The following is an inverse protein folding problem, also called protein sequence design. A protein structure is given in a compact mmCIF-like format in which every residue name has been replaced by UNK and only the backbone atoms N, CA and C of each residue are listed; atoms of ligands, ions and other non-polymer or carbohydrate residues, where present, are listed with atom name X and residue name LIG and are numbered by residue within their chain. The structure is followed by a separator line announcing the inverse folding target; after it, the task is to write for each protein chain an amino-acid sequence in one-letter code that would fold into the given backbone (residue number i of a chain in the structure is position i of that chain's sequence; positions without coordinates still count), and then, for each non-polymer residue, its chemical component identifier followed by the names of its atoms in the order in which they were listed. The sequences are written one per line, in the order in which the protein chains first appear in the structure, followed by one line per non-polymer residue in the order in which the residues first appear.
data_IF_546122617269
#
_entry.id   IF_546122617269
#
_cell.length_a   1.000
_cell.length_b   1.000
_cell.length_c   1.000
_cell.angle_alpha   90.00
_cell.angle_beta   90.00
_cell.angle_gamma   90.00
#
_symmetry.space_group_name_H-M   'P 1'
#
loop_
_entity.id
_entity.type
_entity.pdbx_description
1 polymer ?
#
# COMPACT_ATOMS: atom_id res chain seq x y z
N UNK A 1 -48.06 4.54 -19.19
CA UNK A 1 -46.93 3.04 -20.60
C UNK A 1 -45.73 4.04 -20.77
N UNK A 2 -45.16 5.50 -20.48
CA UNK A 2 -44.35 5.38 -20.97
C UNK A 2 -42.86 5.15 -19.65
N UNK A 3 -43.30 4.94 -18.59
CA UNK A 3 -41.67 5.34 -17.71
C UNK A 3 -41.70 3.41 -17.14
N UNK A 4 -42.25 2.33 -17.96
CA UNK A 4 -41.30 1.22 -17.58
C UNK A 4 -40.34 0.82 -18.80
N UNK A 5 -40.60 1.51 -20.05
CA UNK A 5 -39.15 1.07 -21.21
C UNK A 5 -37.87 2.01 -20.75
N UNK A 6 -38.05 2.97 -19.50
CA UNK A 6 -36.51 3.35 -19.37
C UNK A 6 -35.90 2.59 -18.44
N UNK A 7 -36.55 1.88 -17.44
CA UNK A 7 -35.56 1.03 -16.08
C UNK A 7 -34.54 -0.11 -17.29
N UNK A 8 -35.14 -0.62 -18.32
CA UNK A 8 -34.67 -2.07 -19.16
C UNK A 8 -33.40 -1.35 -19.73
N UNK A 9 -33.43 0.21 -20.15
CA UNK A 9 -32.05 0.63 -20.66
C UNK A 9 -31.32 0.94 -19.79
N UNK A 10 -31.59 1.72 -18.42
CA UNK A 10 -30.29 1.57 -17.25
C UNK A 10 -29.89 1.04 -17.08
N UNK A 11 -30.90 -0.38 -16.78
CA UNK A 11 -30.23 -1.60 -16.43
C UNK A 11 -29.51 -2.70 -17.11
N UNK A 12 -29.71 -2.37 -18.42
CA UNK A 12 -29.18 -2.79 -19.69
C UNK A 12 -27.72 -2.23 -19.73
N UNK A 13 -27.54 -0.57 -19.80
CA UNK A 13 -26.40 0.12 -19.71
C UNK A 13 -25.83 -0.23 -18.69
N UNK A 14 -26.35 -0.45 -17.70
CA UNK A 14 -25.71 -0.91 -16.07
C UNK A 14 -24.57 -2.22 -16.18
N UNK A 15 -25.58 -3.21 -16.75
CA UNK A 15 -24.76 -4.03 -16.65
C UNK A 15 -24.04 -4.77 -17.98
N UNK A 16 -24.12 -3.51 -19.14
CA UNK A 16 -23.25 -3.41 -19.95
C UNK A 16 -21.85 -2.77 -19.68
N UNK A 17 -21.80 -1.65 -18.47
CA UNK A 17 -21.02 -0.78 -18.12
C UNK A 17 -20.47 -1.59 -16.96
N UNK A 18 -20.80 -2.88 -16.32
CA UNK A 18 -20.76 -3.71 -15.46
C UNK A 18 -19.49 -5.02 -15.99
N UNK A 19 -20.29 -5.16 -17.26
CA UNK A 19 -19.37 -6.35 -17.73
C UNK A 19 -18.20 -5.53 -18.93
N UNK A 20 -18.62 -4.03 -19.57
CA UNK A 20 -17.10 -3.78 -19.69
C UNK A 20 -15.82 -3.70 -18.39
N UNK A 21 -16.70 -3.81 -17.80
CA UNK A 21 -15.38 -3.70 -16.22
C UNK A 21 -15.01 -4.90 -16.03
N UNK A 22 -15.10 -5.84 -16.54
CA UNK A 22 -14.95 -7.14 -16.22
C UNK A 22 -13.93 -7.55 -17.13
N UNK A 23 -13.63 -7.03 -18.78
CA UNK A 23 -12.87 -7.75 -19.55
C UNK A 23 -11.86 -6.94 -19.73
N UNK A 24 -11.60 -5.46 -18.81
CA UNK A 24 -10.48 -4.29 -18.36
C UNK A 24 -9.84 -4.51 -17.15
N UNK A 25 -10.27 -5.33 -16.41
CA UNK A 25 -9.38 -5.75 -15.23
C UNK A 25 -7.64 -6.05 -15.80
N UNK A 26 -7.01 -5.30 -15.28
CA UNK A 26 -5.46 -6.40 -15.33
C UNK A 26 -5.81 -7.40 -14.38
N UNK A 27 -5.87 -8.57 -15.04
CA UNK A 27 -6.19 -9.85 -14.49
C UNK A 27 -5.09 -9.54 -13.37
N UNK A 28 -5.63 -9.73 -12.03
CA UNK A 28 -4.51 -10.04 -11.23
C UNK A 28 -4.86 -11.77 -11.26
N UNK A 29 -3.28 -12.28 -11.13
CA UNK A 29 -2.92 -13.44 -11.71
C UNK A 29 -3.60 -14.41 -11.39
N UNK A 30 -4.30 -15.08 -11.67
CA UNK A 30 -5.36 -16.12 -11.71
C UNK A 30 -4.21 -17.51 -11.08
N UNK A 31 -2.98 -17.23 -10.98
CA UNK A 31 -1.64 -17.90 -10.95
C UNK A 31 -1.16 -18.37 -9.48
N UNK A 32 -1.30 -17.40 -8.89
CA UNK A 32 -0.20 -17.43 -7.16
C UNK A 32 -0.89 -16.93 -5.96
N UNK A 33 -1.94 -17.04 -6.44
CA UNK A 33 -3.22 -17.01 -4.84
C UNK A 33 -3.24 -18.36 -4.34
N UNK A 34 -3.21 -18.32 -2.74
CA UNK A 34 -2.60 -19.80 -1.65
C UNK A 34 -4.10 -20.46 -1.71
N UNK A 35 -5.22 -19.71 -2.39
CA UNK A 35 -6.58 -20.66 -2.03
C UNK A 35 -6.56 -21.22 -3.95
N UNK A 36 -6.07 -20.59 -4.81
CA UNK A 36 -6.40 -21.18 -6.16
C UNK A 36 -4.77 -22.92 -5.91
N UNK A 37 -3.99 -22.50 -5.48
CA UNK A 37 -3.09 -23.62 -5.05
C UNK A 37 -3.64 -24.76 -4.20
N UNK A 38 -4.34 -24.52 -3.20
CA UNK A 38 -4.75 -24.87 -2.19
C UNK A 38 -6.54 -25.60 -2.92
N UNK A 39 -7.15 -25.35 -3.59
CA UNK A 39 -8.76 -25.80 -4.64
C UNK A 39 -9.58 -25.46 -2.69
N UNK A 40 -9.18 -24.48 -2.27
CA UNK A 40 -10.56 -24.12 -1.11
C UNK A 40 -10.78 -23.15 -1.24
N UNK A 41 -12.35 -22.66 -0.19
CA UNK A 41 -12.65 -21.48 -0.89
C UNK A 41 -11.95 -20.36 0.22
N UNK A 42 -11.49 -19.35 -0.35
CA UNK A 42 -11.17 -18.15 0.68
C UNK A 42 -11.30 -18.12 1.65
N UNK A 43 -12.71 -18.00 2.18
CA UNK A 43 -13.27 -18.03 3.56
C UNK A 43 -12.16 -18.91 4.41
N UNK A 44 -12.16 -19.88 4.42
CA UNK A 44 -11.78 -21.34 5.01
C UNK A 44 -10.56 -20.72 5.05
N UNK A 45 -9.56 -20.49 4.45
CA UNK A 45 -7.94 -20.08 4.42
C UNK A 45 -7.84 -19.04 5.08
N UNK A 46 -8.52 -17.52 4.73
CA UNK A 46 -8.18 -16.51 5.28
C UNK A 46 -8.20 -16.05 6.66
N UNK A 47 -9.31 -16.86 7.23
CA UNK A 47 -9.80 -17.15 8.55
C UNK A 47 -8.62 -17.43 9.67
N UNK A 48 -8.51 -18.54 9.52
CA UNK A 48 -7.54 -19.51 10.24
C UNK A 48 -5.81 -18.79 9.95
N UNK A 49 -5.44 -17.79 8.81
CA UNK A 49 -4.53 -17.22 8.43
C UNK A 49 -4.29 -15.75 9.60
N UNK A 50 -5.50 -15.31 9.06
CA UNK A 50 -5.85 -14.10 10.10
C UNK A 50 -5.74 -14.48 11.96
N UNK A 51 -6.44 -15.35 12.06
CA UNK A 51 -5.81 -15.90 13.26
C UNK A 51 -4.74 -16.02 14.00
N UNK A 52 -3.88 -17.17 13.30
CA UNK A 52 -2.90 -17.62 13.06
C UNK A 52 -1.90 -16.26 12.96
N UNK A 53 -1.74 -14.90 12.52
CA UNK A 53 -1.04 -13.60 12.33
C UNK A 53 -1.46 -12.82 13.00
N UNK A 54 -2.33 -12.88 13.47
CA UNK A 54 -3.33 -11.70 14.55
C UNK A 54 -2.94 -12.78 16.33
N UNK A 55 -2.48 -13.71 16.47
CA UNK A 55 -2.39 -14.59 17.48
C UNK A 55 -0.96 -14.37 17.92
N UNK A 56 -0.29 -14.76 16.70
CA UNK A 56 1.28 -14.28 17.09
C UNK A 56 1.62 -12.92 17.08
N UNK A 57 1.05 -12.15 16.51
CA UNK A 57 1.66 -10.46 16.61
C UNK A 57 1.04 -10.44 18.27
N UNK A 58 0.09 -10.58 18.70
CA UNK A 58 -0.43 -11.04 20.42
C UNK A 58 0.69 -11.63 21.23
N UNK A 59 0.87 -11.96 20.43
CA UNK A 59 1.75 -12.98 21.38
C UNK A 59 3.38 -12.34 21.49
N UNK A 60 4.09 -11.90 20.79
CA UNK A 60 5.11 -10.95 20.53
C UNK A 60 4.87 -9.67 20.99
N UNK A 61 3.79 -8.91 20.70
CA UNK A 61 3.69 -7.93 21.46
C UNK A 61 3.58 -8.32 23.42
N UNK A 62 3.22 -9.68 23.95
CA UNK A 62 3.36 -9.66 25.28
C UNK A 62 4.96 -10.30 26.17
N UNK A 63 5.87 -10.78 24.34
CA UNK A 63 7.13 -11.20 24.43
C UNK A 63 7.54 -9.91 24.64
N UNK A 64 7.72 -9.26 23.90
CA UNK A 64 8.57 -7.52 23.98
C UNK A 64 7.65 -6.31 23.65
N UNK A 65 7.29 -6.25 24.81
CA UNK A 65 5.94 -5.07 24.88
C UNK A 65 6.62 -3.79 24.42
N UNK A 66 5.84 -3.19 23.32
CA UNK A 66 6.21 -2.21 22.76
C UNK A 66 6.15 -0.72 23.04
N UNK A 67 5.51 -0.90 24.56
CA UNK A 67 5.33 0.68 25.25
C UNK A 67 6.70 0.83 26.13
N UNK A 68 7.35 0.00 25.68
CA UNK A 68 8.91 0.22 26.09
C UNK A 68 10.18 0.70 25.44
N UNK A 69 9.77 1.13 24.44
CA UNK A 69 10.45 1.33 23.42
C UNK A 69 9.75 2.46 22.37
N UNK A 70 8.40 3.06 22.53
CA UNK A 70 8.19 4.97 22.12
C UNK A 70 7.70 5.31 23.15
N UNK A 71 7.97 6.51 23.16
CA UNK A 71 7.35 7.70 24.57
C UNK A 71 5.83 7.49 24.06
N UNK A 72 4.97 7.32 25.02
CA UNK A 72 3.69 7.73 24.98
C UNK A 72 3.02 8.72 25.94
N UNK A 73 3.35 9.80 25.12
CA UNK A 73 3.19 10.75 25.72
C UNK A 73 2.42 11.88 24.41
N UNK A 74 1.25 12.35 25.05
CA UNK A 74 0.27 12.93 24.74
C UNK A 74 -1.30 13.04 25.17
N UNK A 75 -2.02 14.24 24.74
CA UNK A 75 -3.15 14.70 25.54
C UNK A 75 -4.27 14.06 24.09
N UNK A 76 -4.87 13.56 24.97
CA UNK A 76 -6.38 12.76 23.98
C UNK A 76 -5.89 11.84 23.38
N UNK A 77 -6.77 10.94 22.52
CA UNK A 77 -6.65 10.35 21.25
C UNK A 77 -5.90 10.54 20.36
N UNK A 78 -5.97 11.75 19.81
CA UNK A 78 -5.22 12.19 18.48
C UNK A 78 -3.58 12.85 18.52
N UNK A 79 -3.41 13.10 19.87
CA UNK A 79 -2.57 13.58 20.32
C UNK A 79 -1.04 12.76 21.10
N UNK A 80 -1.90 11.30 21.69
CA UNK A 80 -0.71 9.91 21.31
C UNK A 80 0.19 10.36 20.49
N UNK A 81 1.75 10.51 20.58
CA UNK A 81 2.97 10.22 19.64
C UNK A 81 3.00 8.89 19.35
N UNK A 82 2.42 7.61 19.92
CA UNK A 82 2.12 6.12 19.57
C UNK A 82 0.80 5.45 19.82
N UNK A 83 0.31 4.97 18.71
CA UNK A 83 -0.82 3.81 18.98
C UNK A 83 0.21 2.46 19.19
N UNK A 84 -1.20 1.52 19.97
CA UNK A 84 -0.70 0.43 20.11
C UNK A 84 -0.97 -0.35 18.71
N UNK A 85 0.26 -1.17 18.30
CA UNK A 85 0.36 -1.64 16.95
C UNK A 85 -0.64 -2.33 16.72
N UNK A 86 -1.64 -3.03 17.62
CA UNK A 86 -2.55 -3.90 17.36
C UNK A 86 -3.82 -3.41 16.76
N UNK A 87 -4.25 -1.70 17.57
CA UNK A 87 -5.18 -1.52 17.48
C UNK A 87 -4.76 -0.52 15.98
N UNK A 88 -3.83 0.28 15.73
CA UNK A 88 -3.62 0.78 14.56
C UNK A 88 -3.38 0.03 13.46
N UNK A 89 -3.60 -1.55 13.40
CA UNK A 89 -3.60 -2.52 11.92
C UNK A 89 -4.91 -3.20 12.11
N UNK A 90 -5.48 -3.01 13.05
CA UNK A 90 -7.06 -3.43 13.09
C UNK A 90 -7.83 -2.45 12.25
N UNK A 91 -7.24 -0.88 12.73
CA UNK A 91 -7.82 0.12 12.04
C UNK A 91 -7.71 -0.01 10.50
N UNK A 92 -6.55 0.25 10.21
CA UNK A 92 -6.41 0.09 8.88
C UNK A 92 -6.46 -1.38 8.00
N UNK A 93 -6.47 -1.96 8.61
CA UNK A 93 -7.21 -3.22 8.02
C UNK A 93 -8.80 -3.50 7.99
N UNK A 94 -9.42 -3.18 8.63
CA UNK A 94 -10.72 -2.56 8.64
C UNK A 94 -10.98 -1.63 7.64
N UNK A 95 -10.20 -0.82 7.56
CA UNK A 95 -10.91 0.96 6.64
C UNK A 95 -10.23 0.12 4.89
N UNK A 96 -9.41 -1.05 4.52
CA UNK A 96 -9.20 -1.71 3.69
C UNK A 96 -10.54 -2.17 2.85
N UNK A 97 -11.66 -2.81 4.06
CA UNK A 97 -12.33 -3.04 3.33
C UNK A 97 -13.55 -2.39 2.49
N UNK A 98 -14.03 -1.38 2.95
CA UNK A 98 -14.67 -0.48 2.41
C UNK A 98 -14.02 0.39 1.21
N UNK A 99 -12.61 0.50 1.10
CA UNK A 99 -11.92 0.88 -0.11
C UNK A 99 -11.90 0.27 -1.25
N UNK A 100 -11.79 -1.29 -1.10
CA UNK A 100 -11.79 -2.61 -1.64
C UNK A 100 -13.23 -2.83 -2.61
N UNK A 101 -14.27 -2.34 -1.47
CA UNK A 101 -15.91 -2.44 -2.41
C UNK A 101 -16.30 -1.60 -3.35
N UNK A 102 -15.49 -0.61 -2.58
CA UNK A 102 -16.14 1.19 -3.25
C UNK A 102 -15.35 1.30 -4.70
N UNK A 103 -13.86 0.87 -4.57
CA UNK A 103 -13.39 1.33 -5.90
C UNK A 103 -12.86 -0.19 -6.31
N UNK A 104 -12.83 -1.47 -6.27
CA UNK A 104 -12.32 -2.53 -7.10
C UNK A 104 -11.18 -2.61 -6.71
N UNK A 105 -10.32 -1.35 -6.46
CA UNK A 105 -8.99 -1.91 -6.79
C UNK A 105 -8.05 -2.02 -5.34
N UNK A 106 -6.61 -2.59 -5.40
CA UNK A 106 -5.83 -2.86 -4.23
C UNK A 106 -5.00 -1.10 -3.87
N UNK A 107 -5.01 -1.21 -2.71
CA UNK A 107 -4.23 0.10 -1.95
C UNK A 107 -2.76 -0.46 -2.91
N UNK A 108 -1.87 0.50 -3.61
CA UNK A 108 -0.25 0.55 -4.08
C UNK A 108 -0.14 2.08 -4.11
N UNK A 109 0.69 2.56 -3.30
CA UNK A 109 0.97 3.87 -4.08
C UNK A 109 1.88 4.40 -4.95
N UNK A 110 3.16 2.81 -5.48
CA UNK A 110 3.79 3.15 -6.52
C UNK A 110 2.84 3.57 -7.80
N UNK A 111 1.79 3.08 -8.09
CA UNK A 111 1.29 3.27 -9.28
C UNK A 111 0.42 4.70 -9.31
N UNK A 112 0.18 4.81 -8.09
CA UNK A 112 0.08 6.54 -8.22
C UNK A 112 0.95 7.11 -8.57
N UNK A 113 2.57 6.97 -7.98
CA UNK A 113 3.54 7.89 -8.24
C UNK A 113 3.90 7.84 -9.99
N UNK A 114 3.99 6.83 -10.33
CA UNK A 114 4.05 6.65 -12.12
C UNK A 114 3.11 6.87 -13.18
N UNK A 115 1.71 7.27 -12.13
CA UNK A 115 0.68 8.25 -13.02
C UNK A 115 0.96 9.48 -12.78
N UNK A 116 1.32 10.06 -11.67
CA UNK A 116 1.99 11.50 -11.73
C UNK A 116 2.76 11.73 -12.62
N UNK A 117 3.88 10.90 -12.51
CA UNK A 117 4.78 10.93 -13.63
C UNK A 117 4.97 10.50 -14.79
N UNK A 118 3.50 10.05 -15.16
CA UNK A 118 3.81 9.49 -16.69
C UNK A 118 2.90 11.01 -17.11
N UNK A 119 1.75 11.90 -16.18
CA UNK A 119 1.25 12.96 -16.65
C UNK A 119 2.36 14.42 -16.60
N UNK A 120 3.19 14.47 -16.06
CA UNK A 120 4.46 15.53 -16.06
C UNK A 120 5.54 15.51 -16.63
N UNK A 121 5.81 14.09 -17.19
CA UNK A 121 6.80 14.08 -18.22
C UNK A 121 6.63 14.09 -19.47
N UNK A 122 5.22 14.60 -20.07
CA UNK A 122 5.01 14.67 -21.39
C UNK A 122 5.75 15.75 -22.42
N UNK A 123 7.00 15.26 -22.41
CA UNK A 123 7.84 15.50 -23.47
C UNK A 123 7.76 14.49 -24.74
N UNK A 124 7.32 15.47 -25.59
CA UNK A 124 6.88 15.11 -27.49
C UNK A 124 7.82 13.60 -27.49
N UNK A 125 9.23 13.33 -27.26
CA UNK A 125 9.85 12.72 -27.49
C UNK A 125 9.55 11.29 -26.78
N UNK A 126 9.58 11.15 -25.85
CA UNK A 126 9.69 10.45 -24.74
C UNK A 126 8.54 9.13 -25.28
N UNK A 127 7.64 9.71 -26.10
CA UNK A 127 6.29 8.79 -26.47
C UNK A 127 6.61 7.74 -27.45
N UNK A 128 7.94 7.91 -27.79
CA UNK A 128 8.42 6.63 -28.53
C UNK A 128 9.16 5.66 -28.00
N UNK A 129 9.10 5.36 -26.09
CA UNK A 129 10.28 4.69 -25.79
C UNK A 129 9.59 3.76 -24.85
N UNK A 130 8.16 3.70 -24.76
CA UNK A 130 7.67 2.94 -23.57
C UNK A 130 6.28 2.98 -23.85
N UNK A 131 6.03 1.38 -24.88
CA UNK A 131 4.07 0.39 -25.08
C UNK A 131 4.06 0.95 -23.88
N UNK A 132 4.89 0.38 -22.68
CA UNK A 132 4.39 0.24 -21.07
C UNK A 132 4.06 1.72 -20.62
N UNK A 133 4.75 2.86 -20.97
CA UNK A 133 3.95 4.02 -20.48
C UNK A 133 2.62 4.14 -21.31
N UNK A 134 2.04 3.98 -22.11
CA UNK A 134 0.59 4.24 -22.99
C UNK A 134 -0.41 3.12 -21.75
N UNK A 135 0.11 2.21 -21.04
CA UNK A 135 -0.78 1.96 -19.91
C UNK A 135 -1.34 2.63 -18.67
N UNK A 136 -0.15 3.25 -18.62
CA UNK A 136 -0.27 4.63 -17.73
C UNK A 136 -0.64 5.56 -18.46
N UNK A 137 -0.34 6.36 -19.28
CA UNK A 137 -1.26 7.45 -20.21
C UNK A 137 -2.76 7.22 -20.09
N UNK A 138 -3.21 6.21 -20.26
CA UNK A 138 -4.44 5.94 -20.51
C UNK A 138 -6.19 5.78 -19.89
N UNK A 139 -5.18 5.31 -18.45
CA UNK A 139 -6.05 4.80 -17.27
C UNK A 139 -6.87 5.96 -16.18
N UNK A 140 -7.72 7.08 -16.70
CA UNK A 140 -8.32 7.36 -15.38
C UNK A 140 -8.72 6.85 -14.25
N UNK A 141 -8.62 5.30 -14.43
CA UNK A 141 -9.11 4.46 -13.72
C UNK A 141 -7.67 4.95 -11.76
N UNK A 142 -6.76 4.61 -12.23
CA UNK A 142 -5.46 4.88 -11.31
C UNK A 142 -5.54 6.34 -10.28
N UNK A 143 -6.30 7.21 -11.11
CA UNK A 143 -6.30 8.41 -10.22
C UNK A 143 -6.54 8.31 -8.63
N UNK A 144 -7.59 7.53 -8.21
CA UNK A 144 -7.80 7.37 -7.19
C UNK A 144 -6.83 6.97 -6.27
N UNK A 145 -5.67 6.73 -6.83
CA UNK A 145 -4.89 6.09 -5.84
C UNK A 145 -3.60 6.76 -5.90
N UNK A 146 -4.12 8.48 -6.72
CA UNK A 146 -3.26 9.77 -6.69
C UNK A 146 -3.76 10.09 -5.33
N UNK A 147 -5.06 10.16 -5.42
CA UNK A 147 -5.99 11.08 -3.94
C UNK A 147 -5.78 10.30 -3.32
N UNK A 148 -5.59 9.00 -3.13
CA UNK A 148 -5.19 8.02 -1.39
C UNK A 148 -3.98 8.51 -0.64
N UNK A 149 -2.83 8.46 -1.71
CA UNK A 149 -1.48 9.20 -1.17
C UNK A 149 -1.52 10.56 -1.19
N UNK A 150 -2.16 11.71 -1.62
CA UNK A 150 -2.17 12.77 -1.58
C UNK A 150 -3.38 12.84 -0.16
N UNK A 151 -4.22 12.19 0.15
CA UNK A 151 -4.85 12.30 1.52
C UNK A 151 -4.23 11.28 2.67
N UNK A 152 -3.04 10.40 2.16
CA UNK A 152 -1.94 10.14 3.30
C UNK A 152 -0.92 10.73 3.18
N UNK A 153 -0.66 11.88 2.61
CA UNK A 153 0.27 12.75 3.25
C UNK A 153 -0.38 13.93 4.15
N UNK A 154 -1.55 14.73 3.65
CA UNK A 154 -2.40 15.48 4.35
C UNK A 154 -2.69 14.61 5.78
N UNK A 155 -3.01 13.23 5.80
CA UNK A 155 -3.17 12.99 6.98
C UNK A 155 -1.81 12.68 7.84
N UNK A 156 -0.76 12.50 7.33
CA UNK A 156 0.48 12.06 8.26
C UNK A 156 0.67 13.77 8.66
N UNK A 157 0.64 15.02 7.62
CA UNK A 157 0.79 16.21 8.02
C UNK A 157 -0.08 16.93 9.08
N UNK A 158 -1.33 16.62 9.47
CA UNK A 158 -2.33 16.55 10.30
C UNK A 158 -2.09 16.09 11.51
N UNK A 159 -1.67 14.66 11.64
CA UNK A 159 -1.13 13.64 12.46
C UNK A 159 -0.21 14.23 13.13
N UNK A 160 1.45 14.72 12.18
CA UNK A 160 2.27 15.05 12.84
C UNK A 160 2.20 16.79 13.46
N UNK A 161 1.45 17.48 13.70
CA UNK A 161 0.73 18.55 13.96
C UNK A 161 0.41 18.56 15.13
N UNK A 162 -0.94 17.38 15.25
CA UNK A 162 -1.60 17.12 16.30
C UNK A 162 -0.55 16.81 17.19
N UNK A 163 0.29 15.50 17.31
CA UNK A 163 1.15 15.01 18.19
C UNK A 163 2.04 15.68 18.05
N UNK A 164 2.11 17.21 18.05
CA UNK A 164 3.29 18.06 17.81
C UNK A 164 4.85 17.62 17.61
N UNK A 165 5.24 16.12 16.40
CA UNK A 165 6.29 15.64 16.25
C UNK A 165 6.69 15.83 15.11
N UNK A 166 6.58 17.11 14.30
CA UNK A 166 6.66 18.32 13.49
C UNK A 166 8.27 18.32 13.62
N UNK A 167 9.31 18.07 12.89
CA UNK A 167 10.45 18.40 12.86
C UNK A 167 11.16 17.64 14.29
N UNK A 168 10.51 16.62 14.74
CA UNK A 168 11.19 16.39 16.13
C UNK A 168 12.23 15.26 15.42
N UNK A 169 12.53 14.95 14.37
CA UNK A 169 13.16 14.10 14.24
C UNK A 169 14.50 14.88 12.98
N UNK A 170 16.07 14.42 13.14
CA UNK A 170 16.82 14.87 12.17
C UNK A 170 16.53 15.07 11.13
N UNK A 171 16.84 16.13 9.89
CA UNK A 171 16.78 15.87 8.51
C UNK A 171 17.98 14.94 7.61
N UNK A 172 17.00 14.21 7.12
CA UNK A 172 18.32 13.85 6.12
C UNK A 172 18.52 14.71 5.32
N UNK A 173 20.33 14.34 4.70
CA UNK A 173 20.50 15.26 3.62
C UNK A 173 19.86 14.77 2.01
N UNK A 174 19.24 15.95 1.75
CA UNK A 174 18.79 15.89 0.54
C UNK A 174 19.56 14.72 -0.59
N UNK A 175 20.38 14.98 -0.77
CA UNK A 175 21.28 13.60 -1.83
C UNK A 175 20.86 12.39 -1.13
N UNK A 176 21.01 11.98 -0.05
CA UNK A 176 20.97 10.84 0.21
C UNK A 176 19.35 10.76 0.37
N UNK A 177 18.17 11.46 0.96
CA UNK A 177 16.85 10.84 0.59
C UNK A 177 16.10 10.93 -0.69
N UNK A 178 17.00 11.88 -1.69
CA UNK A 178 16.91 11.63 -3.26
C UNK A 178 16.98 10.23 -4.13
N UNK A 179 18.30 10.07 -4.04
CA UNK A 179 19.20 8.78 -4.11
C UNK A 179 18.37 7.45 -3.94
N UNK A 180 18.01 7.69 -2.05
CA UNK A 180 17.11 6.38 -1.58
C UNK A 180 15.87 6.28 -2.13
N UNK A 181 14.68 7.44 -2.48
CA UNK A 181 13.69 7.32 -3.04
C UNK A 181 13.70 7.15 -4.54
N UNK A 182 14.47 6.87 -5.43
CA UNK A 182 14.91 6.69 -6.40
C UNK A 182 15.23 4.76 -6.30
N UNK A 183 15.86 4.94 -5.78
CA UNK A 183 16.32 3.62 -5.34
C UNK A 183 15.09 2.21 -4.80
N UNK A 184 14.25 3.44 -4.16
CA UNK A 184 12.99 2.54 -3.59
C UNK A 184 11.95 2.39 -4.87
N UNK A 185 11.84 3.35 -5.32
CA UNK A 185 10.70 3.47 -6.45
C UNK A 185 11.17 2.42 -7.61
N UNK A 186 12.51 2.29 -8.14
CA UNK A 186 13.03 1.80 -9.08
C UNK A 186 12.22 -0.09 -8.35
N UNK A 187 13.07 -0.40 -7.07
CA UNK A 187 12.87 -1.40 -6.59
C UNK A 187 11.34 -2.27 -6.55
N UNK A 188 10.57 -1.20 -6.01
CA UNK A 188 9.04 -1.06 -6.39
C UNK A 188 8.88 -1.76 -7.35
N UNK A 189 9.30 -1.51 -8.73
CA UNK A 189 8.75 -1.75 -9.91
C UNK A 189 9.32 -3.24 -10.15
N UNK A 190 10.56 -2.84 -9.64
CA UNK A 190 11.37 -4.25 -9.94
C UNK A 190 10.07 -5.22 -9.54
N UNK A 191 9.59 -5.35 -8.24
CA UNK A 191 9.26 -6.12 -7.78
C UNK A 191 7.68 -6.22 -8.23
N UNK A 192 6.78 -5.46 -8.92
CA UNK A 192 5.87 -5.42 -9.54
C UNK A 192 5.12 -5.01 -8.42
N UNK A 193 5.30 -4.36 -7.24
CA UNK A 193 4.72 -3.65 -6.10
C UNK A 193 5.33 -3.06 -4.91
N UNK A 194 4.84 -2.33 -4.43
CA UNK A 194 5.01 -1.47 -3.36
C UNK A 194 4.90 -2.37 -1.89
N UNK A 195 5.71 -2.00 -0.76
CA UNK A 195 5.16 -2.59 0.71
C UNK A 195 3.78 -2.33 1.12
N UNK A 196 2.55 -1.49 0.55
CA UNK A 196 1.53 -1.14 0.73
C UNK A 196 0.78 -2.53 -0.14
N UNK A 197 1.27 -2.63 -1.15
CA UNK A 197 0.46 -3.53 -2.15
C UNK A 197 0.49 -4.96 -1.83
N UNK A 198 1.88 -5.35 -1.86
CA UNK A 198 2.34 -6.76 -1.19
C UNK A 198 1.82 -7.20 0.12
N UNK A 199 1.94 -5.75 1.24
CA UNK A 199 1.80 -5.95 2.67
C UNK A 199 -0.01 -6.16 2.64
N UNK A 200 -0.32 -5.47 2.42
CA UNK A 200 -1.72 -4.91 3.39
C UNK A 200 -2.95 -5.80 1.89
N UNK A 201 -2.94 -5.34 0.66
CA UNK A 201 -3.71 -5.75 0.00
C UNK A 201 -3.24 -7.14 -0.50
N UNK A 202 -2.02 -7.66 -0.93
CA UNK A 202 -1.12 -9.25 -1.14
C UNK A 202 -1.68 -9.97 0.09
N UNK A 203 -1.14 -10.04 1.49
CA UNK A 203 -1.61 -10.95 2.43
C UNK A 203 -2.69 -10.97 2.56
N UNK A 204 -3.74 -9.66 2.15
CA UNK A 204 -4.72 -9.84 2.54
C UNK A 204 -5.91 -10.64 1.51
N UNK A 205 -5.15 -10.62 0.39
CA UNK A 205 -5.70 -11.50 -0.87
C UNK A 205 -5.01 -13.15 -0.53
N UNK A 206 -4.13 -13.05 0.15
CA UNK A 206 -3.40 -14.35 0.75
C UNK A 206 -2.38 -14.70 -1.05
N UNK A 207 -2.13 -13.35 -1.57
CA UNK A 207 -0.79 -13.77 -2.97
C UNK A 207 0.12 -14.31 -1.88
N UNK A 208 0.78 -16.03 -2.96
CA UNK A 208 1.74 -16.89 -2.67
C UNK A 208 3.42 -15.31 -2.43
N UNK A 209 3.23 -14.55 -3.96
CA UNK A 209 4.28 -13.78 -3.82
C UNK A 209 4.45 -12.65 -3.20
N UNK A 210 3.04 -12.29 -2.75
CA UNK A 210 2.93 -11.51 -1.42
C UNK A 210 3.85 -11.83 -0.05
N UNK A 211 3.49 -13.19 0.37
CA UNK A 211 4.33 -14.12 1.51
C UNK A 211 5.92 -14.11 1.56
N UNK A 212 6.55 -13.90 0.54
CA UNK A 212 7.91 -13.77 0.27
C UNK A 212 8.46 -12.82 -0.25
N UNK A 213 7.80 -11.73 -0.92
CA UNK A 213 8.01 -10.48 -0.87
C UNK A 213 8.43 -9.61 0.52
N UNK A 214 6.97 -9.91 1.39
CA UNK A 214 7.03 -8.95 2.43
C UNK A 214 8.23 -9.07 3.20
N UNK A 215 8.71 -10.78 3.95
CA UNK A 215 10.02 -10.75 4.44
C UNK A 215 11.13 -10.52 3.91
N UNK A 216 11.18 -10.42 2.27
CA UNK A 216 12.32 -10.00 1.69
C UNK A 216 12.46 -8.50 1.79
N UNK A 217 11.87 -7.65 1.76
CA UNK A 217 11.68 -6.35 1.77
C UNK A 217 12.25 -5.43 3.20
N UNK A 218 11.41 -6.33 4.14
CA UNK A 218 11.68 -6.04 5.16
C UNK A 218 13.44 -6.32 5.72
N UNK A 219 14.04 -7.88 5.33
CA UNK A 219 15.32 -8.57 5.78
C UNK A 219 16.36 -7.67 5.32
N UNK A 220 16.04 -7.17 3.44
CA UNK A 220 16.72 -6.24 2.94
C UNK A 220 16.81 -5.05 3.46
N UNK A 221 15.79 -3.53 3.83
CA UNK A 221 15.98 -2.67 4.92
C UNK A 221 16.37 -3.01 6.11
N UNK A 222 16.28 -4.23 6.95
CA UNK A 222 17.17 -4.37 7.84
C UNK A 222 18.61 -4.40 7.66
N UNK A 223 19.09 -5.23 6.62
CA UNK A 223 20.21 -5.78 6.17
C UNK A 223 20.87 -4.31 5.90
N UNK A 224 20.34 -3.72 5.17
CA UNK A 224 20.58 -2.40 4.66
C UNK A 224 21.16 -1.32 6.05
N UNK A 225 20.52 -1.08 6.73
CA UNK A 225 20.59 -0.48 8.43
C UNK A 225 21.61 -0.88 8.68
N UNK A 226 21.95 -2.10 9.16
CA UNK A 226 23.03 -2.69 9.84
C UNK A 226 24.61 -2.53 9.17
N UNK A 227 24.33 -2.67 7.38
CA UNK A 227 25.51 -2.38 6.36
C UNK A 227 25.64 -0.71 7.11
N UNK A 228 24.79 0.05 6.95
CA UNK A 228 25.33 1.54 7.33
C UNK A 228 25.68 1.98 8.09
N UNK A 229 25.15 1.40 9.47
CA UNK A 229 26.04 1.30 11.15
C UNK A 229 27.06 1.10 10.87
N UNK A 230 27.72 -0.47 11.03
CA UNK A 230 28.45 -1.06 10.75
C UNK A 230 29.57 -0.99 9.70
N UNK A 231 29.32 -0.90 8.63
CA UNK A 231 30.35 -1.19 7.15
C UNK A 231 30.76 0.50 7.12
N UNK A 232 29.64 0.87 7.02
CA UNK A 232 29.78 2.94 6.42
C UNK A 232 30.11 3.67 7.74
N UNK A 233 29.72 3.30 9.00
CA UNK A 233 30.17 4.13 9.84
C UNK A 233 29.36 5.25 10.32
N UNK A 234 28.08 5.11 9.45
CA UNK A 234 27.11 6.50 9.65
C UNK A 234 26.23 5.53 10.72
N UNK A 235 26.90 6.94 11.83
CA UNK A 235 25.58 6.97 12.98
C UNK A 235 24.77 7.78 12.53
N UNK A 236 23.57 6.39 12.45
CA UNK A 236 22.17 6.91 12.22
C UNK A 236 21.45 6.83 13.14
N UNK A 237 21.79 7.52 14.43
CA UNK A 237 21.41 7.81 15.74
C UNK A 237 21.24 9.85 15.18
N UNK A 238 21.58 10.02 14.31
CA UNK A 238 21.77 11.44 13.85
C UNK A 238 20.98 11.37 12.86
N UNK A 239 20.73 10.56 11.70
CA UNK A 239 19.62 10.84 10.71
C UNK A 239 18.18 11.08 10.75
#
# INVERSE_FOLDING_TARGET
MHLAADQGVISAAVSAHVASRETERPTVQHGFCLDDYLKTPHFNLALPMAALLGTFVFALDLYVPWAKEVEVYGKGIMGVRSWPPYLAGSIVGLLQIPIVLIIGDTLGTSTGMMTIAAQSLVIPGLRKIGARLKQYKSGTLNWWQVFFMAGAIGGAFISSTLSETLGSVGGVDPLYGFSGGILLIYGARLAGGCTSGHGLSGIGLLALLSFVAVPAMFGAGITTAFVMKYALGINIDHL
#
